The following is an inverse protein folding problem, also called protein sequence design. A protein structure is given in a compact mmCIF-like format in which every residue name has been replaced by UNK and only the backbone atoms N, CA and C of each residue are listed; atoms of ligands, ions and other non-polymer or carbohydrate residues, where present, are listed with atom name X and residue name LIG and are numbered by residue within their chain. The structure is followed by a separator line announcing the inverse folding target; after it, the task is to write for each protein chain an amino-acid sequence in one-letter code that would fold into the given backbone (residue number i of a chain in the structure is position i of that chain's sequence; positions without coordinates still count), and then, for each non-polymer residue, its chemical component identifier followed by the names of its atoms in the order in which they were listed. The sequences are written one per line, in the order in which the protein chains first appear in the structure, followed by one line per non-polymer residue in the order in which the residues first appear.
data_IF_875212244442
#
_entry.id   IF_875212244442
#
_cell.length_a   1.000
_cell.length_b   1.000
_cell.length_c   1.000
_cell.angle_alpha   90.00
_cell.angle_beta   90.00
_cell.angle_gamma   90.00
#
_symmetry.space_group_name_H-M   'P 1'
#
loop_
_entity.id
_entity.type
_entity.pdbx_description
1 polymer ?
#
# COMPACT_ATOMS: atom_id res chain seq x y z
N UNK A 1 10.32 -9.70 18.65
CA UNK A 1 10.13 -9.70 17.27
C UNK A 1 10.73 -9.58 16.36
N UNK A 2 11.04 -10.42 14.88
CA UNK A 2 12.36 -10.26 14.41
C UNK A 2 11.87 -9.11 13.27
N UNK A 3 12.62 -8.57 12.41
CA UNK A 3 12.41 -7.46 11.22
C UNK A 3 11.29 -8.46 10.10
N UNK A 4 11.64 -9.71 10.01
CA UNK A 4 10.40 -10.24 9.31
C UNK A 4 9.37 -10.62 9.40
N UNK A 5 9.27 -10.82 10.76
CA UNK A 5 7.98 -10.68 11.41
C UNK A 5 6.77 -9.81 11.63
N UNK A 6 7.89 -8.23 11.70
CA UNK A 6 7.52 -6.66 11.81
C UNK A 6 7.16 -6.41 10.18
N UNK A 7 7.93 -7.01 9.04
CA UNK A 7 7.69 -6.77 7.30
C UNK A 7 6.14 -7.44 7.65
N UNK A 8 5.95 -8.46 7.93
CA UNK A 8 4.92 -9.46 7.50
C UNK A 8 3.78 -9.00 8.13
N UNK A 9 3.58 -8.25 9.67
CA UNK A 9 2.64 -8.03 10.36
C UNK A 9 2.14 -6.58 9.51
N UNK A 10 2.99 -5.76 9.18
CA UNK A 10 3.01 -4.48 8.07
C UNK A 10 2.22 -4.69 7.01
N UNK A 11 2.42 -6.03 6.02
CA UNK A 11 1.94 -6.20 4.84
C UNK A 11 0.75 -6.94 5.06
N UNK A 12 0.02 -7.48 6.30
CA UNK A 12 -1.24 -7.72 6.38
C UNK A 12 -2.02 -6.50 6.92
N UNK A 13 -1.70 -5.42 7.98
CA UNK A 13 -2.06 -4.67 8.77
C UNK A 13 -2.31 -3.66 7.15
N UNK A 14 -1.69 -3.22 6.66
CA UNK A 14 -1.97 -2.49 5.50
C UNK A 14 -2.68 -2.93 4.31
N UNK A 15 -2.99 -4.93 3.99
CA UNK A 15 -4.18 -5.42 3.38
C UNK A 15 -5.39 -5.26 3.86
N UNK A 16 -5.21 -5.40 5.38
CA UNK A 16 -6.43 -5.46 6.06
C UNK A 16 -7.29 -4.14 6.22
N UNK A 17 -6.40 -2.48 6.40
CA UNK A 17 -6.95 -1.29 5.92
C UNK A 17 -7.48 -1.13 4.28
N UNK A 18 -6.71 -1.00 3.44
CA UNK A 18 -7.51 -1.51 2.12
C UNK A 18 -8.44 -1.82 1.95
N UNK A 19 -8.74 -3.44 2.35
CA UNK A 19 -10.18 -3.86 2.68
C UNK A 19 -11.42 -3.11 3.36
N UNK A 20 -10.70 -2.90 4.13
CA UNK A 20 -11.52 -1.93 5.19
C UNK A 20 -12.10 -0.91 3.99
N UNK A 21 -11.41 -0.08 3.56
CA UNK A 21 -11.08 1.26 3.07
C UNK A 21 -12.07 0.87 1.74
N UNK A 22 -12.13 -0.27 1.04
CA UNK A 22 -12.68 -0.72 0.05
C UNK A 22 -14.22 -1.12 0.29
N UNK A 23 -14.51 -1.73 1.12
CA UNK A 23 -15.44 -2.27 2.10
C UNK A 23 -16.56 -0.89 2.33
N UNK A 24 -15.88 0.10 3.14
CA UNK A 24 -16.65 1.36 3.74
C UNK A 24 -17.17 2.24 2.80
N UNK A 25 -16.31 2.46 1.42
CA UNK A 25 -16.10 3.36 0.57
C UNK A 25 -16.44 2.85 -0.78
N UNK A 26 -17.71 2.29 -1.16
CA UNK A 26 -17.69 1.07 -2.46
C UNK A 26 -17.66 1.83 -3.54
N UNK A 27 -17.97 3.27 -3.59
CA UNK A 27 -17.94 4.10 -4.83
C UNK A 27 -16.22 4.36 -4.63
N UNK A 28 -15.80 4.13 -4.05
CA UNK A 28 -14.34 4.81 -4.11
C UNK A 28 -13.28 4.46 -5.06
N UNK A 29 -12.84 4.89 -6.27
CA UNK A 29 -12.28 4.20 -6.82
C UNK A 29 -12.19 5.06 -8.40
N UNK A 30 -11.25 4.21 -9.12
CA UNK A 30 -11.45 4.85 -10.34
C UNK A 30 -12.36 3.99 -11.49
N UNK A 31 -13.23 4.91 -12.15
CA UNK A 31 -14.68 3.99 -12.91
C UNK A 31 -14.15 3.39 -13.72
N UNK A 32 -12.97 3.46 -14.63
CA UNK A 32 -12.31 2.87 -16.15
C UNK A 32 -11.26 2.05 -15.33
N UNK A 33 -10.90 0.57 -15.88
CA UNK A 33 -9.85 -0.41 -16.20
C UNK A 33 -8.76 0.04 -16.58
N UNK A 34 -8.38 0.83 -17.08
CA UNK A 34 -7.12 1.75 -17.17
C UNK A 34 -6.70 2.60 -16.77
N UNK A 35 -7.66 3.36 -15.73
CA UNK A 35 -7.08 4.68 -14.68
C UNK A 35 -6.90 3.20 -13.76
N UNK A 36 -7.86 2.41 -13.13
CA UNK A 36 -7.05 1.58 -12.30
C UNK A 36 -5.48 0.71 -12.46
N UNK A 37 -5.46 0.37 -13.36
CA UNK A 37 -4.16 -0.05 -13.74
C UNK A 37 -3.01 0.76 -13.94
N UNK A 38 -3.42 1.94 -14.01
CA UNK A 38 -2.22 3.24 -13.58
C UNK A 38 -1.54 3.17 -12.69
N UNK A 39 -2.85 3.43 -11.56
CA UNK A 39 -2.67 3.38 -10.04
C UNK A 39 -2.13 1.99 -9.99
N UNK A 40 -2.20 0.90 -10.52
CA UNK A 40 -1.14 -0.12 -9.56
C UNK A 40 -0.08 0.17 -10.43
N UNK A 41 0.32 0.53 -11.48
CA UNK A 41 2.00 0.73 -12.40
C UNK A 41 2.35 1.80 -11.08
N UNK A 42 2.04 2.78 -10.75
CA UNK A 42 2.23 3.87 -10.03
C UNK A 42 2.45 3.37 -8.62
N UNK A 43 1.60 2.77 -8.17
CA UNK A 43 2.00 1.79 -6.61
C UNK A 43 3.17 1.15 -6.81
N UNK A 44 3.21 0.57 -7.88
CA UNK A 44 4.45 -0.38 -7.76
C UNK A 44 5.73 0.58 -8.12
N UNK A 45 5.85 1.41 -9.01
CA UNK A 45 7.17 1.95 -9.22
C UNK A 45 7.10 3.40 -7.66
N UNK A 46 6.14 3.18 -6.82
CA UNK A 46 6.23 4.25 -5.26
C UNK A 46 6.96 2.49 -4.25
N UNK A 47 6.47 1.65 -4.29
CA UNK A 47 7.08 0.22 -4.06
C UNK A 47 8.88 -0.32 -4.20
N UNK A 48 8.82 0.23 -5.60
CA UNK A 48 10.02 0.32 -5.86
C UNK A 48 11.30 1.20 -5.59
N UNK A 49 10.76 2.38 -5.40
CA UNK A 49 11.53 3.73 -4.24
C UNK A 49 11.93 3.88 -3.58
N UNK A 50 11.00 3.17 -2.58
CA UNK A 50 10.76 2.95 -1.27
C UNK A 50 12.39 2.66 -0.60
N UNK A 51 12.94 1.62 -1.05
CA UNK A 51 14.33 1.13 -0.82
C UNK A 51 15.51 2.66 -1.33
N UNK A 52 15.37 3.37 -1.76
CA UNK A 52 15.90 4.05 -2.46
C UNK A 52 15.82 5.29 -1.40
N UNK A 53 14.45 5.86 -0.91
CA UNK A 53 14.25 6.35 0.01
C UNK A 53 14.98 6.72 1.36
N UNK A 54 15.31 5.31 1.71
CA UNK A 54 15.69 5.26 2.86
C UNK A 54 16.87 4.36 2.46
N UNK A 55 18.33 5.14 3.08
CA UNK A 55 19.46 3.97 3.28
C UNK A 55 19.01 2.91 4.22
N UNK A 56 20.21 2.15 4.41
CA UNK A 56 19.89 1.42 5.63
C UNK A 56 20.35 1.54 7.07
N UNK A 57 19.49 1.63 7.91
CA UNK A 57 19.48 1.64 9.08
C UNK A 57 20.40 1.31 10.04
N UNK A 58 21.28 2.44 10.73
CA UNK A 58 22.12 2.36 11.53
C UNK A 58 21.45 1.14 12.38
N UNK A 59 21.87 -0.24 13.18
CA UNK A 59 21.46 -1.10 13.94
C UNK A 59 21.62 -0.33 15.26
N UNK A 60 22.97 0.87 15.76
CA UNK A 60 23.08 1.50 16.87
C UNK A 60 21.99 2.34 17.55
N UNK A 61 20.99 2.72 16.26
CA UNK A 61 20.38 3.82 16.74
C UNK A 61 18.72 3.47 16.38
N UNK A 62 17.80 3.37 17.41
CA UNK A 62 16.23 3.41 17.25
C UNK A 62 16.38 4.53 17.25
N UNK A 63 15.92 5.69 16.11
CA UNK A 63 15.56 6.36 15.87
C UNK A 63 14.21 6.49 15.33
N UNK A 64 13.67 7.46 15.93
CA UNK A 64 12.00 8.31 15.76
C UNK A 64 11.91 8.28 15.03
N UNK A 65 12.80 9.02 13.89
CA UNK A 65 12.68 8.98 12.20
C UNK A 65 12.73 7.29 11.56
N UNK A 66 12.76 6.56 12.03
CA UNK A 66 12.52 5.13 11.76
C UNK A 66 10.99 4.57 11.63
N UNK A 67 10.69 5.31 12.91
CA UNK A 67 9.31 4.92 13.15
C UNK A 67 8.14 5.68 12.11
N UNK A 68 8.66 7.35 11.48
CA UNK A 68 8.13 8.19 10.80
C UNK A 68 8.34 7.53 9.18
N UNK A 69 9.29 6.93 9.02
CA UNK A 69 9.43 6.23 7.76
C UNK A 69 8.56 5.15 7.13
N UNK A 70 8.47 4.45 8.19
CA UNK A 70 7.79 3.08 8.42
C UNK A 70 6.21 3.43 8.27
N UNK A 71 5.56 4.24 9.31
CA UNK A 71 4.17 4.60 9.35
C UNK A 71 3.67 5.71 8.18
N UNK A 72 4.31 6.72 8.11
CA UNK A 72 4.21 7.98 6.95
C UNK A 72 4.37 7.56 5.74
N UNK A 73 5.18 6.59 5.71
CA UNK A 73 5.61 6.00 3.99
C UNK A 73 5.06 4.98 3.42
N UNK A 74 5.91 4.27 4.14
CA UNK A 74 5.74 2.62 3.75
C UNK A 74 4.37 1.87 3.81
N UNK A 75 3.95 2.30 5.25
CA UNK A 75 2.59 2.19 5.46
C UNK A 75 1.56 2.93 4.43
N UNK A 76 1.41 3.64 3.70
CA UNK A 76 0.99 4.50 2.96
C UNK A 76 0.69 3.96 1.63
N UNK A 77 1.84 3.69 1.58
CA UNK A 77 2.32 3.39 0.06
C UNK A 77 2.16 1.47 -0.16
N UNK A 78 2.19 0.76 0.96
CA UNK A 78 1.53 -0.36 1.03
C UNK A 78 -0.20 -0.47 0.86
N UNK A 79 -0.44 0.35 1.36
CA UNK A 79 -1.92 0.58 1.44
C UNK A 79 -2.69 0.85 0.20
N UNK A 80 -1.70 1.97 -0.29
CA UNK A 80 -1.95 2.11 -1.54
C UNK A 80 -2.33 1.00 -3.03
N UNK A 81 -0.92 0.44 -2.31
CA UNK A 81 -0.65 -0.68 -3.06
C UNK A 81 -2.18 -1.84 -3.73
N UNK A 82 -2.45 -2.14 -2.25
CA UNK A 82 -3.23 -3.05 -2.26
C UNK A 82 -5.00 -2.58 -2.51
N UNK A 83 -4.72 -1.46 -2.25
CA UNK A 83 -6.03 -0.53 -2.92
C UNK A 83 -6.04 -0.73 -4.18
N UNK A 84 -5.31 -0.31 -4.88
CA UNK A 84 -5.00 -0.23 -6.67
C UNK A 84 -5.38 -1.31 -6.64
N UNK A 85 -4.66 -2.59 -6.16
CA UNK A 85 -5.24 -4.04 -6.81
C UNK A 85 -6.40 -4.16 -6.47
N UNK A 86 -7.37 -3.80 -5.20
CA UNK A 86 -8.51 -4.00 -5.02
C UNK A 86 -9.77 -3.35 -6.12
N UNK A 87 -9.56 -2.19 -6.38
CA UNK A 87 -9.93 -1.22 -7.64
C UNK A 87 -10.18 -2.26 -8.75
N UNK A 88 -8.79 -2.66 -9.32
CA UNK A 88 -8.85 -3.46 -10.64
C UNK A 88 -9.63 -4.63 -10.23
N UNK A 89 -9.49 -5.40 -9.13
CA UNK A 89 -10.49 -6.67 -9.07
C UNK A 89 -12.00 -6.11 -8.79
N UNK A 90 -12.27 -5.17 -8.12
CA UNK A 90 -13.59 -4.82 -8.35
C UNK A 90 -14.28 -4.51 -9.72
N UNK A 91 -13.28 -3.94 -10.30
CA UNK A 91 -13.72 -3.67 -11.76
C UNK A 91 -13.93 -4.67 -12.98
N UNK A 92 -12.96 -6.31 -12.63
CA UNK A 92 -12.91 -6.87 -13.60
C UNK A 92 -13.91 -8.18 -13.20
N UNK A 93 -14.59 -8.18 -11.68
CA UNK A 93 -15.56 -8.38 -11.17
C UNK A 93 -16.89 -8.07 -11.58
N UNK A 94 -17.07 -6.82 -12.14
CA UNK A 94 -18.35 -5.60 -12.07
C UNK A 94 -19.00 -4.98 -11.44
N UNK A 95 -18.18 -5.07 -10.17
CA UNK A 95 -18.80 -4.44 -9.06
C UNK A 95 -18.52 -2.71 -9.04
N UNK A 96 -17.94 -2.34 -9.98
CA UNK A 96 -17.83 -0.80 -10.23
C UNK A 96 -18.46 -1.02 -12.02
N UNK A 97 -20.17 -0.34 -11.81
CA UNK A 97 -20.59 -0.21 -13.52
C UNK A 97 -20.15 1.44 -13.81
N UNK A 98 -19.51 1.32 -14.77
CA UNK A 98 -19.57 2.96 -15.11
C UNK A 98 -21.05 4.01 -14.98
#
# INVERSE_FOLDING_TARGET
MTAQGFGVALMVGAALLALWILWRYARFGPRTIFWSLAHVIIACILLRLLPLAFPEPDPTKVSAIAYIEVFALALPALVYAFLSGGWVTRIAVGMLRP
#
